data_IF_685782789732
#
_entry.id   IF_685782789732
#
_cell.length_a   1.000
_cell.length_b   1.000
_cell.length_c   1.000
_cell.angle_alpha   90.00
_cell.angle_beta   90.00
_cell.angle_gamma   90.00
#
_symmetry.space_group_name_H-M   'P 1'
#
loop_
_entity.id
_entity.type
_entity.pdbx_description
1 polymer ?
#
# COMPACT_ATOMS: atom_id res chain seq x y z
N UNK A 1 -23.13 17.61 1.43
CA UNK A 1 -22.63 16.23 2.29
C UNK A 1 -22.04 15.24 1.13
N UNK A 2 -21.06 15.34 0.75
CA UNK A 2 -19.86 14.44 -0.23
C UNK A 2 -20.24 13.16 0.16
N UNK A 3 -20.91 12.80 -0.30
CA UNK A 3 -21.22 10.93 -0.74
C UNK A 3 -19.99 10.54 -0.68
N UNK A 4 -18.98 10.00 -0.27
CA UNK A 4 -17.79 9.51 -0.13
C UNK A 4 -17.70 7.96 -0.90
N UNK A 5 -17.66 7.70 -2.34
CA UNK A 5 -18.40 6.45 -3.36
C UNK A 5 -17.31 5.62 -2.29
N UNK A 6 -18.77 4.60 -2.03
CA UNK A 6 -17.88 3.06 -1.65
C UNK A 6 -16.66 2.77 -2.69
N UNK A 7 -15.32 3.13 -2.15
CA UNK A 7 -14.07 2.30 -2.82
C UNK A 7 -13.67 1.13 -2.21
N UNK A 8 -13.65 0.43 -2.95
CA UNK A 8 -13.95 -1.30 -2.89
C UNK A 8 -12.32 -1.73 -2.85
N UNK A 9 -11.97 -2.09 -1.05
CA UNK A 9 -10.40 -2.51 -1.08
C UNK A 9 -10.12 -3.51 -2.37
N UNK A 10 -10.48 -4.30 -2.94
CA UNK A 10 -10.36 -4.99 -3.45
C UNK A 10 -9.99 -4.66 -4.82
N UNK A 11 -10.71 -3.84 -5.13
CA UNK A 11 -10.42 -2.54 -6.27
C UNK A 11 -9.08 -2.00 -6.16
N UNK A 12 -8.74 -1.42 -5.48
CA UNK A 12 -8.04 -0.93 -4.85
C UNK A 12 -6.48 -1.65 -5.15
N UNK A 13 -6.56 -3.30 -4.88
CA UNK A 13 -5.52 -4.37 -5.04
C UNK A 13 -5.03 -4.60 -6.32
N UNK A 14 -6.31 -4.78 -7.03
CA UNK A 14 -6.59 -5.07 -8.77
C UNK A 14 -5.73 -4.02 -9.69
N UNK A 15 -6.42 -2.65 -8.87
CA UNK A 15 -5.91 -1.63 -9.85
C UNK A 15 -4.05 -1.78 -9.84
N UNK A 16 -3.80 -1.93 -8.41
CA UNK A 16 -2.46 -1.80 -8.42
C UNK A 16 -1.51 -2.83 -8.55
N UNK A 17 -1.72 -4.14 -8.67
CA UNK A 17 -1.60 -5.33 -9.67
C UNK A 17 -1.20 -5.17 -10.88
N UNK A 18 -2.78 -4.47 -11.68
CA UNK A 18 -2.52 -4.71 -13.26
C UNK A 18 -1.53 -3.43 -13.48
N UNK A 19 -1.52 -2.44 -12.59
CA UNK A 19 -0.35 -1.26 -12.92
C UNK A 19 1.19 -1.91 -12.52
N UNK A 20 1.57 -2.73 -12.17
CA UNK A 20 3.27 -3.00 -11.39
C UNK A 20 3.19 -4.44 -12.48
N UNK A 21 2.29 -5.36 -12.74
CA UNK A 21 2.23 -5.84 -14.17
C UNK A 21 2.35 -5.45 -15.37
N UNK A 22 1.59 -4.23 -15.41
CA UNK A 22 1.86 -3.55 -17.09
C UNK A 22 3.47 -2.14 -17.01
N UNK A 23 3.30 -2.27 -16.10
CA UNK A 23 4.83 -1.38 -16.15
C UNK A 23 6.13 -2.65 -16.11
N UNK A 24 6.31 -3.25 -15.07
CA UNK A 24 7.50 -4.41 -14.81
C UNK A 24 7.39 -5.02 -16.05
N UNK A 25 6.43 -5.25 -17.23
CA UNK A 25 6.14 -6.40 -17.64
C UNK A 25 6.29 -8.11 -17.02
N UNK A 26 5.59 -7.38 -16.13
CA UNK A 26 5.54 -9.25 -15.21
C UNK A 26 4.23 -10.07 -15.49
N UNK A 27 4.77 -11.33 -15.89
CA UNK A 27 3.34 -11.97 -16.60
C UNK A 27 2.25 -12.50 -15.33
N UNK A 28 1.33 -12.51 -15.93
CA UNK A 28 0.22 -12.89 -14.90
C UNK A 28 0.60 -14.19 -13.47
N UNK A 29 1.69 -14.82 -14.69
CA UNK A 29 1.88 -16.42 -13.92
C UNK A 29 2.89 -15.79 -12.78
N UNK A 30 4.03 -15.34 -13.00
CA UNK A 30 4.66 -14.69 -11.76
C UNK A 30 3.81 -14.11 -10.91
N UNK A 31 3.32 -13.27 -10.89
CA UNK A 31 2.75 -12.71 -10.00
C UNK A 31 1.76 -13.70 -9.48
N UNK A 32 1.14 -14.26 -10.13
CA UNK A 32 0.38 -15.67 -9.48
C UNK A 32 1.40 -16.17 -8.24
N UNK A 33 2.22 -16.96 -8.88
CA UNK A 33 3.26 -17.40 -8.03
C UNK A 33 3.99 -17.09 -6.71
N UNK A 34 4.37 -15.34 -7.25
CA UNK A 34 4.69 -14.83 -5.49
C UNK A 34 3.17 -14.37 -4.71
N UNK A 35 2.49 -14.72 -5.59
CA UNK A 35 0.82 -14.35 -4.53
C UNK A 35 0.57 -15.56 -3.63
N UNK A 36 0.93 -16.86 -4.59
CA UNK A 36 1.08 -17.87 -3.88
C UNK A 36 1.95 -18.03 -2.46
N UNK A 37 2.89 -18.03 -2.82
CA UNK A 37 3.86 -18.00 -1.97
C UNK A 37 3.79 -16.91 -0.64
N UNK A 38 3.39 -15.93 -0.99
CA UNK A 38 3.28 -14.99 -0.14
C UNK A 38 2.08 -15.30 1.07
N UNK A 39 0.89 -16.14 0.28
CA UNK A 39 -0.44 -16.53 0.96
C UNK A 39 -0.02 -17.32 1.69
N UNK A 40 0.78 -18.83 1.50
CA UNK A 40 0.81 -20.05 1.93
C UNK A 40 2.23 -19.34 3.03
N UNK A 41 2.73 -18.72 3.24
CA UNK A 41 3.52 -18.18 4.13
C UNK A 41 3.15 -17.39 5.23
N UNK A 42 1.63 -16.94 5.21
CA UNK A 42 1.40 -16.31 6.09
C UNK A 42 -0.11 -16.69 6.11
N UNK A 43 -0.48 -17.42 5.85
CA UNK A 43 -1.74 -18.02 6.02
C UNK A 43 -1.61 -19.76 6.87
N UNK A 44 -1.75 -19.85 7.99
CA UNK A 44 -1.61 -21.13 9.11
C UNK A 44 -2.64 -22.04 7.94
N UNK A 45 -2.08 -23.13 8.00
CA UNK A 45 -2.72 -24.20 6.86
C UNK A 45 -4.27 -24.57 7.28
N UNK A 46 -4.72 -24.56 8.67
CA UNK A 46 -6.42 -24.81 9.02
C UNK A 46 -6.49 -23.77 9.03
N UNK A 47 -6.31 -22.59 8.22
CA UNK A 47 -7.42 -21.06 7.76
C UNK A 47 -7.56 -21.00 6.77
N UNK A 48 -6.21 -21.88 6.04
CA UNK A 48 -6.44 -21.73 4.54
C UNK A 48 -7.73 -22.05 3.82
N UNK A 49 -8.65 -21.11 3.19
CA UNK A 49 -9.68 -21.36 2.28
C UNK A 49 -10.16 -20.62 1.03
N UNK A 50 -8.50 -19.56 0.42
CA UNK A 50 -8.55 -19.42 -0.88
C UNK A 50 -8.09 -20.75 -1.66
N UNK A 51 -8.31 -21.04 -3.23
CA UNK A 51 -8.40 -21.23 -3.80
C UNK A 51 -7.01 -21.43 -4.82
N UNK A 52 -5.87 -21.66 -3.42
CA UNK A 52 -4.57 -21.37 -3.89
C UNK A 52 -3.72 -22.56 -3.03
N UNK A 53 -3.35 -23.61 -3.68
CA UNK A 53 -2.78 -24.93 -3.50
C UNK A 53 -1.13 -24.81 -3.43
N UNK A 54 -0.76 -25.77 -2.51
CA UNK A 54 0.81 -25.40 -2.44
C UNK A 54 1.30 -26.85 -3.59
N UNK A 55 2.34 -26.58 -4.01
CA UNK A 55 2.96 -27.26 -4.64
C UNK A 55 3.64 -28.56 -3.86
N UNK A 56 3.18 -29.87 -4.08
CA UNK A 56 4.23 -30.86 -2.98
C UNK A 56 5.56 -30.75 -3.64
N UNK A 57 6.70 -31.08 -2.27
CA UNK A 57 8.17 -31.17 -2.91
C UNK A 57 8.18 -32.53 -3.53
N UNK A 58 7.73 -33.62 -3.13
CA UNK A 58 8.01 -34.83 -3.98
C UNK A 58 7.02 -34.80 -5.04
N UNK A 59 6.13 -34.06 -5.63
CA UNK A 59 5.01 -34.34 -6.91
C UNK A 59 5.89 -34.56 -7.92
N UNK A 60 4.78 -34.64 -8.82
CA UNK A 60 5.39 -35.05 -10.24
C UNK A 60 5.44 -33.75 -10.92
N UNK A 61 6.42 -33.93 -12.34
CA UNK A 61 6.27 -32.75 -13.28
C UNK A 61 5.40 -31.91 -13.50
N UNK A 62 4.33 -33.25 -13.67
CA UNK A 62 3.05 -33.48 -14.12
C UNK A 62 1.87 -31.91 -13.62
N UNK A 63 2.44 -32.57 -12.56
CA UNK A 63 1.89 -31.77 -11.25
C UNK A 63 1.83 -30.60 -10.71
N UNK A 64 3.42 -30.07 -10.78
CA UNK A 64 4.07 -29.21 -10.78
C UNK A 64 3.21 -28.09 -11.76
N UNK A 65 2.81 -28.17 -12.90
CA UNK A 65 2.35 -27.55 -14.19
C UNK A 65 0.97 -27.29 -13.89
N UNK A 66 0.60 -28.67 -13.11
CA UNK A 66 -0.72 -28.46 -13.03
C UNK A 66 -1.50 -27.45 -12.06
N UNK A 67 -0.73 -27.43 -10.91
CA UNK A 67 -1.36 -27.19 -9.87
C UNK A 67 -0.52 -25.67 -9.54
N UNK A 68 0.46 -25.20 -10.87
CA UNK A 68 0.74 -23.93 -11.16
C UNK A 68 0.02 -23.09 -12.40
N UNK A 69 -0.65 -23.72 -12.90
CA UNK A 69 -1.92 -23.35 -14.20
C UNK A 69 -2.93 -23.15 -13.02
N UNK A 70 -3.76 -23.90 -12.45
CA UNK A 70 -4.41 -23.99 -11.49
C UNK A 70 -4.86 -22.38 -10.61
N UNK A 71 -3.52 -22.44 -9.84
CA UNK A 71 -3.36 -21.36 -9.09
C UNK A 71 -3.35 -20.02 -10.28
N UNK A 72 -2.30 -19.99 -11.07
CA UNK A 72 -2.90 -18.88 -11.94
C UNK A 72 -3.95 -18.72 -12.69
N UNK A 73 -5.15 -19.25 -13.02
CA UNK A 73 -6.43 -19.55 -13.17
C UNK A 73 -6.97 -18.56 -12.23
N UNK A 74 -7.33 -19.12 -10.67
CA UNK A 74 -7.74 -18.62 -9.72
C UNK A 74 -7.36 -17.18 -9.91
N UNK A 75 -6.21 -16.59 -10.02
CA UNK A 75 -5.47 -15.14 -9.99
C UNK A 75 -6.34 -14.48 -11.07
N UNK A 76 -6.29 -15.13 -12.29
CA UNK A 76 -6.58 -14.48 -13.65
C UNK A 76 -8.25 -14.05 -13.63
N UNK A 77 -9.00 -15.08 -12.55
CA UNK A 77 -10.35 -14.41 -12.56
C UNK A 77 -10.82 -13.58 -11.33
N UNK A 78 -9.55 -13.80 -10.50
CA UNK A 78 -9.87 -12.23 -9.54
C UNK A 78 -9.34 -11.02 -10.09
N UNK A 79 -8.68 -10.96 -11.20
CA UNK A 79 -8.12 -9.77 -12.12
C UNK A 79 -9.46 -9.36 -12.44
N UNK A 80 -9.89 -10.27 -13.44
CA UNK A 80 -11.17 -10.11 -14.13
C UNK A 80 -12.19 -9.67 -13.68
N UNK A 81 -12.16 -10.03 -12.36
CA UNK A 81 -13.69 -9.75 -11.37
C UNK A 81 -14.39 -10.59 -11.89
N UNK A 82 -14.57 -11.80 -12.07
CA UNK A 82 -15.13 -12.90 -12.87
C UNK A 82 -15.90 -13.73 -11.63
N UNK A 83 -14.76 -13.69 -10.52
CA UNK A 83 -14.92 -14.23 -9.15
C UNK A 83 -14.91 -13.16 -7.55
N UNK A 84 -15.40 -13.42 -6.50
CA UNK A 84 -14.83 -12.61 -5.43
C UNK A 84 -13.24 -12.69 -4.63
N UNK A 85 -12.75 -11.63 -5.15
CA UNK A 85 -11.38 -11.73 -3.89
C UNK A 85 -12.02 -12.63 -2.63
N UNK A 86 -11.60 -13.62 -1.70
CA UNK A 86 -11.38 -13.73 0.04
C UNK A 86 -10.54 -12.70 0.80
N UNK A 87 -11.38 -12.13 1.20
CA UNK A 87 -10.81 -11.34 1.93
C UNK A 87 -9.16 -11.61 2.96
N UNK A 88 -9.29 -12.83 3.04
CA UNK A 88 -7.78 -13.71 4.00
C UNK A 88 -6.74 -13.11 2.85
N UNK A 89 -6.64 -13.03 1.45
CA UNK A 89 -5.45 -12.64 0.92
C UNK A 89 -5.12 -11.49 0.87
N UNK A 90 -5.75 -10.45 1.68
CA UNK A 90 -5.39 -9.02 1.27
C UNK A 90 -4.35 -8.94 1.75
N UNK A 91 -3.56 -9.57 2.84
CA UNK A 91 -2.14 -9.11 3.22
C UNK A 91 -1.35 -9.64 2.32
N UNK A 92 -1.39 -10.77 2.24
CA UNK A 92 -0.50 -11.23 1.01
C UNK A 92 -0.39 -10.71 -0.06
N UNK A 93 -1.90 -10.48 -1.21
CA UNK A 93 -1.75 -9.65 -1.84
C UNK A 93 -0.79 -8.36 -2.09
N UNK A 94 -1.07 -7.49 -0.77
CA UNK A 94 -0.65 -6.18 -0.27
C UNK A 94 1.34 -6.65 -0.39
N UNK A 95 1.75 -7.84 0.51
CA UNK A 95 3.15 -8.66 0.27
C UNK A 95 3.45 -8.74 -1.04
N UNK A 96 2.57 -9.19 -2.19
CA UNK A 96 2.81 -9.24 -3.44
C UNK A 96 3.86 -8.32 -4.16
N UNK A 97 2.69 -7.00 -4.14
CA UNK A 97 3.20 -5.65 -4.33
C UNK A 97 4.42 -5.04 -4.22
N UNK A 98 5.35 -4.87 -5.30
CA UNK A 98 6.45 -4.19 -5.07
C UNK A 98 6.95 -2.59 -4.69
N UNK A 99 7.89 -2.13 -3.84
CA UNK A 99 8.41 -0.65 -3.70
C UNK A 99 6.84 -0.01 -3.58
N UNK A 100 7.41 0.75 -4.35
CA UNK A 100 5.80 1.80 -5.16
C UNK A 100 4.78 1.37 -5.26
N UNK A 101 4.34 0.28 -5.49
CA UNK A 101 2.63 -0.07 -5.98
C UNK A 101 2.29 -0.74 -4.56
N UNK A 102 3.38 -0.99 -3.17
CA UNK A 102 3.10 -1.49 -2.53
C UNK A 102 2.54 -0.39 -1.70
N UNK A 103 3.16 0.48 -1.80
CA UNK A 103 2.78 1.98 -0.70
C UNK A 103 1.82 2.69 -1.50
N UNK A 104 2.01 2.62 -2.43
CA UNK A 104 0.59 3.30 -3.49
C UNK A 104 -0.71 2.49 -2.86
N UNK A 105 -0.58 1.29 -2.66
CA UNK A 105 -2.23 0.65 -2.63
C UNK A 105 -2.02 0.43 -1.00
N UNK A 106 -1.42 0.79 -0.14
CA UNK A 106 -1.55 1.03 1.27
C UNK A 106 -1.90 2.04 1.59
N UNK A 107 -1.54 3.19 1.19
CA UNK A 107 -1.81 4.66 1.15
C UNK A 107 -3.58 4.81 0.52
N UNK A 108 -3.75 4.14 -0.48
CA UNK A 108 -4.75 4.08 -1.02
C UNK A 108 -6.02 3.77 -0.33
N UNK A 109 -5.41 2.28 0.26
CA UNK A 109 -6.75 1.63 1.56
C UNK A 109 -6.94 2.48 2.78
N UNK A 110 -5.91 2.98 2.82
CA UNK A 110 -6.06 3.73 3.97
C UNK A 110 -6.80 5.29 3.99
N UNK A 111 -6.47 5.50 3.16
CA UNK A 111 -7.40 7.40 2.27
C UNK A 111 -8.91 7.15 2.61
N UNK A 112 -9.11 5.85 2.60
CA UNK A 112 -11.02 5.75 2.42
C UNK A 112 -11.46 5.62 3.89
N UNK A 113 -10.32 5.31 4.70
CA UNK A 113 -10.52 5.84 6.38
C UNK A 113 -9.93 7.09 6.86
N UNK A 114 -9.66 7.75 5.80
CA UNK A 114 -9.35 9.39 6.54
C UNK A 114 -7.98 8.87 6.93
N UNK A 115 -7.11 7.75 6.64
CA UNK A 115 -5.50 8.13 7.14
C UNK A 115 -4.87 7.76 6.44
N UNK A 116 -3.59 8.56 6.66
CA UNK A 116 -2.46 8.30 5.71
C UNK A 116 -1.66 7.60 6.32
N UNK A 117 -1.18 6.64 5.04
CA UNK A 117 0.07 5.61 5.32
C UNK A 117 1.40 6.56 4.93
N UNK A 118 2.19 6.03 6.32
CA UNK A 118 3.51 6.83 6.19
C UNK A 118 4.54 4.94 6.46
N UNK A 119 5.76 5.43 5.78
CA UNK A 119 6.54 4.64 5.59
C UNK A 119 7.52 4.10 6.99
N UNK A 120 7.83 3.10 7.34
CA UNK A 120 8.39 2.23 8.37
C UNK A 120 9.90 2.41 8.88
N UNK A 121 10.19 2.74 7.76
CA UNK A 121 11.89 2.97 7.57
C UNK A 121 12.26 4.84 7.83
N UNK A 122 11.43 5.32 8.40
CA UNK A 122 11.79 6.58 9.36
C UNK A 122 12.66 6.96 10.74
N UNK A 123 13.97 7.35 10.33
CA UNK A 123 14.98 7.25 11.39
C UNK A 123 14.52 8.30 12.23
N UNK A 124 14.79 8.72 13.49
CA UNK A 124 14.56 10.09 14.38
C UNK A 124 15.85 10.32 14.29
N UNK A 125 16.50 11.49 13.63
CA UNK A 125 18.02 11.50 13.34
C UNK A 125 17.73 13.10 12.41
N UNK A 126 19.19 13.82 12.77
CA UNK A 126 19.43 15.08 12.33
C UNK A 126 19.06 15.35 10.85
N UNK A 127 19.13 14.19 10.20
CA UNK A 127 19.02 14.75 8.44
C UNK A 127 17.28 14.52 8.27
N UNK A 128 16.08 13.89 9.44
CA UNK A 128 14.77 13.51 9.08
C UNK A 128 14.16 14.93 9.84
N UNK A 129 14.68 15.93 11.15
CA UNK A 129 14.50 16.64 11.63
C UNK A 129 15.18 17.50 10.86
N UNK A 130 15.58 17.93 9.98
CA UNK A 130 16.21 18.77 8.69
C UNK A 130 15.15 18.87 7.64
N UNK A 131 14.95 17.62 6.94
CA UNK A 131 13.50 17.40 6.28
C UNK A 131 12.12 17.64 6.72
N UNK A 132 11.78 17.62 7.96
CA UNK A 132 10.67 18.49 8.35
C UNK A 132 10.81 19.81 8.62
N UNK A 133 11.64 19.76 8.73
CA UNK A 133 12.16 21.77 9.11
C UNK A 133 12.00 22.35 7.77
N UNK A 134 12.30 21.57 6.62
CA UNK A 134 12.39 21.61 5.37
C UNK A 134 10.56 22.47 4.91
N UNK A 135 10.11 20.79 5.14
CA UNK A 135 8.75 20.37 4.78
C UNK A 135 8.36 21.55 5.26
N UNK A 136 7.81 21.82 6.62
CA UNK A 136 7.86 22.97 7.25
C UNK A 136 7.57 24.41 6.84
N UNK A 137 9.23 24.72 5.96
CA UNK A 137 9.37 25.61 5.87
C UNK A 137 8.68 25.98 4.30
N UNK A 138 8.55 24.98 3.49
CA UNK A 138 8.11 25.08 2.41
C UNK A 138 6.45 25.23 2.62
N UNK A 139 5.65 24.47 3.34
CA UNK A 139 3.95 24.77 3.75
C UNK A 139 3.78 25.99 4.07
N UNK A 140 4.90 26.60 4.97
CA UNK A 140 4.90 28.38 5.62
C UNK A 140 4.63 29.27 3.87
N UNK A 141 5.66 28.74 3.02
CA UNK A 141 5.66 30.07 1.52
C UNK A 141 4.25 29.69 0.68
N UNK A 142 3.80 28.31 1.04
CA UNK A 142 2.50 27.94 0.44
C UNK A 142 0.98 28.15 1.32
N UNK A 143 0.88 28.65 2.38
CA UNK A 143 0.69 29.04 2.93
C UNK A 143 -0.05 31.09 2.97
N UNK A 144 1.22 31.08 2.75
CA UNK A 144 2.13 33.07 2.70
C UNK A 144 1.14 33.78 1.53
N UNK A 145 1.43 32.50 0.35
CA UNK A 145 0.53 33.20 -0.98
C UNK A 145 -0.95 32.95 -1.00
N UNK A 146 -1.14 31.97 0.23
CA UNK A 146 -3.05 31.65 -0.14
C UNK A 146 -3.42 32.48 0.68
N UNK A 147 -2.80 33.10 1.82
CA UNK A 147 -3.74 33.72 2.55
C UNK A 147 -3.01 35.65 2.27
N UNK A 148 -2.89 35.75 1.40
CA UNK A 148 -2.24 36.89 0.68
C UNK A 148 -2.97 38.23 0.40
N UNK A 149 -3.81 37.69 0.45
CA UNK A 149 -5.43 38.72 -0.36
C UNK A 149 -6.16 39.16 0.76
N UNK A 150 -5.83 37.75 1.77
CA UNK A 150 -6.87 37.34 3.05
C UNK A 150 -8.12 36.94 2.41
N UNK A 151 -8.19 36.18 1.34
CA UNK A 151 -9.73 35.05 1.00
C UNK A 151 -9.14 33.87 0.00
N UNK A 152 -8.97 32.95 0.70
CA UNK A 152 -9.40 31.60 0.19
C UNK A 152 -10.14 31.05 -0.91
N UNK A 153 -9.89 31.08 -1.91
CA UNK A 153 -10.73 30.88 -3.18
C UNK A 153 -9.99 29.97 -4.16
N UNK A 154 -10.44 30.02 -5.17
CA UNK A 154 -10.27 29.12 -6.53
C UNK A 154 -9.03 29.42 -7.12
N UNK A 155 -8.76 30.75 -6.80
CA UNK A 155 -7.44 31.32 -7.41
C UNK A 155 -6.07 30.44 -6.45
N UNK A 156 -6.48 30.42 -5.54
CA UNK A 156 -5.21 29.63 -4.35
C UNK A 156 -4.87 27.60 -4.93
N UNK A 157 -6.11 27.34 -5.75
CA UNK A 157 -6.30 25.98 -6.08
C UNK A 157 -4.91 25.22 -6.30
N UNK A 158 -3.76 26.03 -7.11
CA UNK A 158 -2.36 25.43 -7.30
C UNK A 158 -1.78 25.66 -5.60
N UNK A 159 -1.80 26.60 -5.20
CA UNK A 159 -0.56 26.21 -3.81
C UNK A 159 -2.14 25.40 -2.43
N UNK A 160 -3.03 26.00 -2.37
CA UNK A 160 -3.82 24.78 -1.74
C UNK A 160 -3.49 22.93 -2.08
N UNK A 161 -3.34 22.66 -3.24
CA UNK A 161 -2.54 21.61 -3.58
C UNK A 161 -1.12 21.23 -2.93
N UNK A 162 -0.05 22.08 -3.07
CA UNK A 162 0.89 22.48 -2.99
C UNK A 162 1.05 22.31 -1.31
N UNK A 163 0.04 23.00 -0.79
CA UNK A 163 0.08 23.25 0.76
C UNK A 163 -0.02 21.46 1.43
N UNK A 164 -1.07 20.67 0.61
CA UNK A 164 -1.95 19.95 1.43
C UNK A 164 -1.04 18.19 0.98
N UNK A 165 -0.01 18.69 0.12
CA UNK A 165 1.16 17.79 -0.05
C UNK A 165 2.48 17.86 1.02
N UNK A 166 2.59 19.04 0.81
CA UNK A 166 3.65 19.12 2.46
C UNK A 166 2.87 19.34 3.62
N UNK A 167 1.46 19.21 4.01
CA UNK A 167 1.03 18.98 5.38
C UNK A 167 0.84 17.58 5.62
N UNK A 168 0.62 16.62 4.09
CA UNK A 168 1.09 15.26 4.12
C UNK A 168 2.51 15.11 4.45
N UNK A 169 3.43 15.41 3.49
CA UNK A 169 4.81 14.74 4.22
C UNK A 169 5.23 15.16 5.80
N UNK A 170 4.98 16.70 6.28
CA UNK A 170 4.72 16.46 7.71
C UNK A 170 4.39 15.53 8.29
N UNK A 171 3.00 15.35 8.37
CA UNK A 171 2.41 14.22 9.16
C UNK A 171 3.10 12.72 9.08
N UNK A 172 3.87 12.50 7.90
CA UNK A 172 4.78 11.15 7.62
C UNK A 172 5.87 11.30 8.44
N UNK A 173 6.41 12.49 8.49
CA UNK A 173 7.56 12.66 8.72
C UNK A 173 7.62 12.62 10.56
N UNK A 174 6.39 13.23 10.85
CA UNK A 174 6.05 13.26 12.47
C UNK A 174 5.76 11.58 12.88
N UNK A 175 4.81 11.12 12.60
CA UNK A 175 4.19 9.17 12.30
C UNK A 175 6.01 8.87 12.78
N UNK A 176 6.54 9.13 11.16
CA UNK A 176 8.12 8.04 11.06
C UNK A 176 8.48 8.94 12.85
N UNK A 177 8.93 9.99 13.61
CA UNK A 177 9.47 9.55 14.87
C UNK A 177 8.57 8.96 15.92
N UNK A 178 7.37 9.31 15.96
CA UNK A 178 6.52 8.84 16.99
C UNK A 178 6.84 6.94 17.01
N UNK A 179 7.51 6.50 16.28
CA UNK A 179 7.26 4.89 15.68
C UNK A 179 8.73 4.98 16.64
N UNK A 180 9.93 5.61 16.02
CA UNK A 180 11.12 5.46 16.46
C UNK A 180 11.02 5.91 18.26
N UNK A 181 10.28 6.26 18.61
CA UNK A 181 10.12 6.86 20.04
C UNK A 181 9.44 5.67 20.41
N UNK A 182 8.23 5.02 20.09
CA UNK A 182 7.97 3.79 20.69
C UNK A 182 8.66 2.82 20.79
N UNK A 183 9.74 2.26 19.68
CA UNK A 183 10.41 1.48 19.98
C UNK A 183 11.71 1.55 21.69
N UNK A 184 11.95 2.96 21.78
CA UNK A 184 12.50 3.04 23.32
C UNK A 184 11.68 2.29 24.58
N UNK A 185 10.09 2.81 24.57
CA UNK A 185 8.92 2.39 24.94
C UNK A 185 9.15 0.60 25.06
N UNK A 186 9.01 0.05 24.16
CA UNK A 186 9.10 -1.50 23.98
C UNK A 186 10.48 -2.19 24.78
N UNK A 187 11.47 -1.03 25.13
CA UNK A 187 12.61 -2.00 25.07
C UNK A 187 12.43 -2.21 26.93
N UNK A 188 12.21 -1.13 27.59
CA UNK A 188 12.01 -1.02 29.27
C UNK A 188 10.98 -2.06 29.78
N UNK A 189 10.25 -2.55 28.75
CA UNK A 189 9.04 -4.00 29.13
C UNK A 189 9.52 -5.37 29.29
N UNK A 190 10.87 -5.42 29.29
CA UNK A 190 11.40 -6.49 29.25
C UNK A 190 12.24 -6.90 30.81
#
# INVERSE_FOLDING_TARGET
MNAQHFQSPTDTLIAWAKQQMAETKQPLTKFSEALTDNYLAMTPEARRTCPLDEIPLDGSTDEFYAIKAKNALAVERWIKRAIKIPMEILDAWVATLEGKYRDGCLADLLKVHGMLAVANDTTADAATLGATMRSTADLFVHLAEIIADGKVDHNDREQIKHARQAMRQISGQLAGWELEFAKVDTIEGK
#
